data_IF_235243311247
#
_entry.id   IF_235243311247
#
_cell.length_a   1.000
_cell.length_b   1.000
_cell.length_c   1.000
_cell.angle_alpha   90.00
_cell.angle_beta   90.00
_cell.angle_gamma   90.00
#
_symmetry.space_group_name_H-M   'P 1'
#
loop_
_entity.id
_entity.type
_entity.pdbx_description
1 polymer ?
#
# COMPACT_ATOMS: atom_id res chain seq x y z
N UNK A 1 -9.56 -0.06 15.58
CA UNK A 1 -9.97 -0.81 15.65
C UNK A 1 -8.87 -2.34 15.80
N UNK A 2 -7.56 -1.83 14.99
CA UNK A 2 -6.30 -2.84 15.34
C UNK A 2 -5.84 -2.06 16.43
N UNK A 3 -5.18 -0.80 16.30
CA UNK A 3 -4.44 -0.06 17.10
C UNK A 3 -5.00 -0.05 18.38
N UNK A 4 -6.26 -0.03 18.79
CA UNK A 4 -6.90 -0.09 19.63
C UNK A 4 -6.93 -1.52 20.44
N UNK A 5 -6.59 -2.94 19.64
CA UNK A 5 -6.52 -4.33 20.12
C UNK A 5 -5.06 -4.69 20.62
N UNK A 6 -3.92 -4.03 19.80
CA UNK A 6 -2.89 -4.78 20.14
C UNK A 6 -1.78 -3.50 20.37
N UNK A 7 -2.37 -2.08 20.23
CA UNK A 7 -1.23 -0.87 21.11
C UNK A 7 -1.10 -0.16 19.38
N UNK A 8 -0.28 1.02 19.43
CA UNK A 8 -0.18 1.74 18.01
C UNK A 8 1.29 1.55 17.78
N UNK A 9 2.03 0.58 18.74
CA UNK A 9 3.33 -0.11 17.90
C UNK A 9 3.23 -0.80 17.04
N UNK A 10 1.78 -2.10 17.50
CA UNK A 10 1.98 -3.16 16.77
C UNK A 10 0.92 -2.34 15.87
N UNK A 11 0.81 -1.59 15.13
CA UNK A 11 0.01 -0.88 14.16
C UNK A 11 0.98 0.10 13.07
N UNK A 12 1.87 0.44 13.82
CA UNK A 12 2.86 1.08 12.94
C UNK A 12 3.98 -0.06 12.14
N UNK A 13 3.94 -1.24 12.87
CA UNK A 13 4.76 -2.26 12.39
C UNK A 13 3.59 -2.74 10.95
N UNK A 14 2.32 -2.80 11.79
CA UNK A 14 1.38 -2.86 10.36
C UNK A 14 1.25 -2.68 8.68
N UNK A 15 1.42 -1.28 9.25
CA UNK A 15 1.13 -0.30 8.52
C UNK A 15 2.89 0.17 7.74
N UNK A 16 3.92 -0.20 8.34
CA UNK A 16 5.29 -0.18 7.71
C UNK A 16 5.27 -1.21 6.87
N UNK A 17 4.48 -2.58 6.85
CA UNK A 17 4.70 -3.92 6.37
C UNK A 17 3.91 -3.48 5.01
N UNK A 18 2.93 -2.61 5.10
CA UNK A 18 1.67 -2.37 3.95
C UNK A 18 2.74 -1.87 3.12
N UNK A 19 3.23 -0.21 3.68
CA UNK A 19 3.84 0.35 2.72
C UNK A 19 5.16 -0.38 1.79
N UNK A 20 5.82 -1.11 3.14
CA UNK A 20 6.81 -1.80 2.01
C UNK A 20 6.64 -2.39 1.01
N UNK A 21 5.05 -3.52 1.15
CA UNK A 21 4.99 -4.12 -0.14
C UNK A 21 4.09 -3.58 -1.15
N UNK A 22 3.42 -2.09 -0.66
CA UNK A 22 2.73 -1.22 -1.95
C UNK A 22 4.04 -0.57 -2.67
N UNK A 23 5.30 -0.36 -1.96
CA UNK A 23 6.49 0.34 -3.01
C UNK A 23 6.67 -0.62 -3.78
N UNK A 24 6.88 -1.97 -3.38
CA UNK A 24 7.62 -3.17 -4.52
C UNK A 24 7.10 -3.27 -5.42
N UNK A 25 6.13 -2.90 -5.36
CA UNK A 25 4.65 -3.49 -6.53
C UNK A 25 4.74 -2.35 -7.39
N UNK A 26 4.50 -0.97 -6.83
CA UNK A 26 4.93 0.24 -7.38
C UNK A 26 6.25 0.86 -7.52
N UNK A 27 6.90 -0.25 -8.33
CA UNK A 27 8.31 -0.12 -8.45
C UNK A 27 8.72 0.04 -10.03
N UNK A 28 8.71 1.29 -10.49
CA UNK A 28 9.15 1.93 -11.70
C UNK A 28 9.16 3.49 -11.82
N UNK A 29 10.35 3.83 -12.92
CA UNK A 29 10.28 5.18 -12.92
C UNK A 29 9.40 5.91 -13.17
N UNK A 30 8.05 5.90 -13.40
CA UNK A 30 6.75 6.57 -13.92
C UNK A 30 5.85 6.26 -13.26
N UNK A 31 5.83 5.43 -11.81
CA UNK A 31 4.90 5.29 -10.61
C UNK A 31 5.41 5.94 -9.82
N UNK A 32 4.24 5.97 -8.62
CA UNK A 32 4.53 6.64 -7.54
C UNK A 32 3.75 5.89 -6.35
N UNK A 33 4.12 5.92 -5.23
CA UNK A 33 3.11 5.79 -3.55
C UNK A 33 3.15 6.10 -3.08
N UNK A 34 2.63 6.66 -2.16
CA UNK A 34 2.68 7.58 -0.83
C UNK A 34 1.77 7.02 0.36
N UNK A 35 1.88 7.55 1.50
CA UNK A 35 0.74 7.37 2.56
C UNK A 35 -0.05 8.86 3.02
N UNK A 36 -1.31 8.63 2.47
CA UNK A 36 -1.89 9.70 1.97
C UNK A 36 -2.54 10.42 4.00
N UNK A 37 -2.67 9.51 4.67
CA UNK A 37 -2.75 10.20 6.00
C UNK A 37 -3.33 8.89 6.50
N UNK A 38 -3.19 8.55 8.16
CA UNK A 38 -3.58 7.25 9.00
C UNK A 38 -3.56 6.21 8.29
N UNK A 39 -4.34 5.73 8.07
CA UNK A 39 -4.37 4.42 7.29
C UNK A 39 -4.19 4.08 5.91
N UNK A 40 -4.59 5.05 5.19
CA UNK A 40 -4.64 5.53 3.74
C UNK A 40 -3.46 5.71 2.91
N UNK A 41 -3.64 5.04 1.88
CA UNK A 41 -2.28 5.20 1.02
C UNK A 41 -2.89 5.11 -0.52
N UNK A 42 -2.11 6.00 -1.19
CA UNK A 42 -2.60 6.40 -2.44
C UNK A 42 -1.08 5.90 -3.77
N UNK A 43 -1.82 5.55 -4.73
CA UNK A 43 -0.41 5.08 -6.13
C UNK A 43 -1.07 6.14 -7.29
N UNK A 44 0.06 6.34 -8.17
CA UNK A 44 -0.12 6.75 -9.33
C UNK A 44 0.68 6.36 -9.65
N UNK A 45 -0.05 5.81 -10.86
CA UNK A 45 0.80 4.79 -12.04
C UNK A 45 0.73 5.36 -13.75
N UNK A 46 1.31 5.39 -14.33
CA UNK A 46 1.47 5.63 -15.67
C UNK A 46 0.83 4.22 -16.78
N UNK A 47 -0.01 3.97 -16.31
CA UNK A 47 -1.44 2.84 -16.79
C UNK A 47 -2.75 3.36 -17.40
N UNK A 48 -3.34 2.67 -18.29
CA UNK A 48 -4.86 2.39 -18.01
C UNK A 48 -5.58 1.80 -16.74
N UNK A 49 -6.64 2.08 -16.89
CA UNK A 49 -7.65 1.19 -15.69
C UNK A 49 -7.68 -0.20 -15.37
N UNK A 50 -7.60 -0.64 -16.64
CA UNK A 50 -7.18 -2.31 -16.61
C UNK A 50 -5.19 -2.66 -16.01
N UNK A 51 -4.73 -1.72 -16.28
CA UNK A 51 -3.31 -1.81 -15.74
C UNK A 51 -3.38 -1.57 -14.29
N UNK A 52 -4.07 -0.29 -13.96
CA UNK A 52 -4.40 0.04 -12.74
C UNK A 52 -4.89 -0.99 -11.33
N UNK A 53 -6.24 -1.89 -12.11
CA UNK A 53 -6.60 -2.48 -11.34
C UNK A 53 -5.80 -3.74 -10.95
N UNK A 54 -4.64 -4.63 -12.76
CA UNK A 54 -3.68 -5.26 -12.12
C UNK A 54 -2.92 -5.26 -10.97
N UNK A 55 -2.46 -3.68 -10.89
CA UNK A 55 -1.93 -3.56 -9.71
C UNK A 55 -2.35 -3.37 -8.62
N UNK A 56 -3.25 -2.99 -8.49
CA UNK A 56 -4.37 -2.94 -7.32
C UNK A 56 -4.62 -4.29 -6.64
N UNK A 57 -5.01 -5.47 -7.84
CA UNK A 57 -5.44 -6.81 -7.16
C UNK A 57 -3.98 -7.43 -6.64
N UNK A 58 -3.14 -7.13 -7.51
CA UNK A 58 -1.30 -7.66 -6.81
C UNK A 58 -1.21 -7.22 -5.57
N UNK A 59 -1.08 -6.20 -5.25
CA UNK A 59 -1.15 -5.48 -3.82
C UNK A 59 -1.98 -6.27 -2.95
N UNK A 60 -2.95 -5.86 -3.03
CA UNK A 60 -4.02 -7.02 -2.32
C UNK A 60 -3.97 -8.13 -1.99
N UNK A 61 -3.47 -8.53 -2.88
CA UNK A 61 -2.95 -10.37 -2.85
C UNK A 61 -1.83 -10.52 -1.77
N UNK A 62 -0.70 -9.47 -2.09
CA UNK A 62 0.56 -9.67 -1.86
C UNK A 62 0.93 -9.12 0.01
N UNK A 63 -0.23 -8.38 0.54
CA UNK A 63 -0.68 -7.70 2.17
C UNK A 63 -1.34 -8.50 2.84
N UNK A 64 -1.17 -10.14 2.75
CA UNK A 64 -1.61 -11.27 3.59
C UNK A 64 -0.47 -12.31 3.96
#
# INVERSE_FOLDING_TARGET
>A
MFNDSYGHLEGDKCLKIVANTVSKIVDSTSDFCARFGGEEFIGICDTDEYGANEIAEKIRKSVL
#
